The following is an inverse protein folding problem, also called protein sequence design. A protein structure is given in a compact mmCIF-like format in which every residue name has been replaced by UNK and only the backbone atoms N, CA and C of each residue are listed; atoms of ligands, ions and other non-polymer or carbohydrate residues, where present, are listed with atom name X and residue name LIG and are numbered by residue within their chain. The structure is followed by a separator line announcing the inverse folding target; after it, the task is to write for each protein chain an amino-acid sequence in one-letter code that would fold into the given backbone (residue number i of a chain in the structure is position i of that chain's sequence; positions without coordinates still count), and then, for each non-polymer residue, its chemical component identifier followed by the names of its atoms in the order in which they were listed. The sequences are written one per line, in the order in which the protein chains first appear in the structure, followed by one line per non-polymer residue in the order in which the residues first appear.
data_IF_934779837885
#
_entry.id   IF_934779837885
#
_cell.length_a   1.000
_cell.length_b   1.000
_cell.length_c   1.000
_cell.angle_alpha   90.00
_cell.angle_beta   90.00
_cell.angle_gamma   90.00
#
_symmetry.space_group_name_H-M   'P 1'
#
loop_
_entity.id
_entity.type
_entity.pdbx_description
1 polymer ?
#
# COMPACT_ATOMS: atom_id res chain seq x y z
N UNK A 1 -6.39 71.43 30.74
CA UNK A 1 -6.16 70.92 29.06
C UNK A 1 -5.69 69.72 28.93
N UNK A 2 -4.76 69.07 29.84
CA UNK A 2 -4.27 67.67 29.41
C UNK A 2 -5.01 66.26 29.91
N UNK A 3 -5.80 66.79 30.15
CA UNK A 3 -6.99 65.45 30.13
C UNK A 3 -7.98 65.07 29.55
N UNK A 4 -7.89 66.07 27.81
CA UNK A 4 -8.49 65.82 26.87
C UNK A 4 -7.68 64.68 25.41
N UNK A 5 -6.70 64.93 26.30
CA UNK A 5 -5.62 64.35 24.82
C UNK A 5 -5.53 62.69 24.90
N UNK A 6 -5.55 62.44 26.65
CA UNK A 6 -5.40 61.31 27.31
C UNK A 6 -6.72 60.19 26.48
N UNK A 7 -7.70 60.71 26.85
CA UNK A 7 -8.71 59.89 26.04
C UNK A 7 -8.80 59.46 24.39
N UNK A 8 -8.15 60.90 23.25
CA UNK A 8 -8.28 60.47 22.28
C UNK A 8 -7.05 59.14 21.95
N UNK A 9 -5.46 59.54 22.93
CA UNK A 9 -4.93 58.16 22.47
C UNK A 9 -5.56 56.90 22.81
N UNK A 10 -6.38 56.70 24.06
CA UNK A 10 -6.87 55.47 24.17
C UNK A 10 -7.81 55.00 22.79
N UNK A 11 -8.81 55.48 22.37
CA UNK A 11 -9.70 55.78 21.34
C UNK A 11 -8.97 54.99 19.89
N UNK A 12 -7.87 55.69 19.80
CA UNK A 12 -6.53 55.24 18.87
C UNK A 12 -6.66 53.81 19.40
N UNK A 13 -5.85 53.76 20.17
CA UNK A 13 -5.34 52.33 20.56
C UNK A 13 -6.44 50.98 20.65
N UNK A 14 -8.06 51.52 20.87
CA UNK A 14 -8.82 50.71 20.98
C UNK A 14 -9.12 50.26 19.84
N UNK A 15 -8.78 51.04 18.44
CA UNK A 15 -9.33 50.89 17.11
C UNK A 15 -8.12 50.02 16.80
N UNK A 16 -6.93 50.15 16.68
CA UNK A 16 -5.51 49.76 16.24
C UNK A 16 -5.43 48.33 16.88
N UNK A 17 -6.24 47.92 18.21
CA UNK A 17 -6.07 46.51 18.82
C UNK A 17 -6.89 45.89 18.12
N UNK A 18 -8.51 46.33 17.36
CA UNK A 18 -9.54 45.60 16.67
C UNK A 18 -8.64 45.11 15.53
N UNK A 19 -7.68 46.02 14.78
CA UNK A 19 -7.46 45.31 13.29
C UNK A 19 -5.96 44.48 13.64
N UNK A 20 -5.53 44.57 14.79
CA UNK A 20 -4.59 43.48 14.94
C UNK A 20 -4.70 42.14 15.29
N UNK A 21 -6.45 42.22 16.46
CA UNK A 21 -6.83 40.83 16.62
C UNK A 21 -7.18 40.03 15.33
N UNK A 22 -7.78 40.86 14.26
CA UNK A 22 -8.47 40.82 13.06
C UNK A 22 -7.46 40.63 11.95
N UNK A 23 -6.09 40.88 12.07
CA UNK A 23 -4.95 40.53 11.04
C UNK A 23 -4.58 39.39 11.79
N UNK A 24 -4.27 38.63 13.12
CA UNK A 24 -3.37 37.92 13.83
C UNK A 24 -4.79 36.94 13.49
N UNK A 25 -5.39 36.72 13.53
CA UNK A 25 -6.98 35.86 13.65
C UNK A 25 -6.92 35.36 11.84
N UNK A 26 -6.77 36.40 11.06
CA UNK A 26 -6.51 35.97 9.49
C UNK A 26 -5.52 35.41 9.22
N UNK A 27 -4.54 35.37 10.03
CA UNK A 27 -2.79 34.80 9.74
C UNK A 27 -3.30 33.52 10.28
N UNK A 28 -3.78 33.25 11.12
CA UNK A 28 -4.11 32.07 11.98
C UNK A 28 -4.84 30.90 11.39
N UNK A 29 -6.03 31.19 10.53
CA UNK A 29 -6.71 30.80 9.63
C UNK A 29 -6.36 30.73 8.94
N UNK A 30 -5.72 31.38 7.68
CA UNK A 30 -4.51 30.75 6.94
C UNK A 30 -3.73 29.21 7.18
N UNK A 31 -2.91 29.71 8.03
CA UNK A 31 -2.55 28.68 8.63
C UNK A 31 -2.70 27.17 8.79
N UNK A 32 -4.34 27.83 9.77
CA UNK A 32 -4.84 26.17 9.67
C UNK A 32 -5.35 25.76 7.99
N UNK A 33 -5.58 26.88 7.20
CA UNK A 33 -6.11 26.11 6.02
C UNK A 33 -4.79 25.63 5.00
N UNK A 34 -3.85 25.96 5.30
CA UNK A 34 -2.87 25.46 4.74
C UNK A 34 -2.18 23.78 5.13
N UNK A 35 -2.51 24.05 6.71
CA UNK A 35 -1.97 22.27 7.41
C UNK A 35 -3.41 21.85 6.76
N UNK A 36 -4.39 21.65 6.90
CA UNK A 36 -5.49 21.15 6.40
C UNK A 36 -5.41 20.88 4.99
N UNK A 37 -5.14 21.62 3.86
CA UNK A 37 -4.63 21.49 2.92
C UNK A 37 -3.80 20.28 2.30
N UNK A 38 -2.36 20.36 2.77
CA UNK A 38 -1.41 19.50 2.74
C UNK A 38 -1.83 18.41 3.40
N UNK A 39 -2.51 18.06 4.62
CA UNK A 39 -3.06 16.84 5.12
C UNK A 39 -3.99 15.91 4.27
N UNK A 40 -4.68 16.74 3.47
CA UNK A 40 -5.66 16.29 2.42
C UNK A 40 -5.03 15.95 0.94
N UNK A 41 -3.98 16.63 0.79
CA UNK A 41 -2.90 16.08 -0.01
C UNK A 41 -2.44 14.57 0.06
N UNK A 42 -1.98 14.78 1.40
CA UNK A 42 -1.11 13.40 1.86
C UNK A 42 -2.41 12.41 1.65
N UNK A 43 -3.36 12.51 2.36
CA UNK A 43 -3.95 11.04 2.48
C UNK A 43 -5.16 11.08 0.97
N UNK A 44 -5.02 12.05 -0.33
CA UNK A 44 -5.04 11.69 -1.57
C UNK A 44 -4.23 11.09 -2.26
N UNK A 45 -2.38 11.63 -1.88
CA UNK A 45 -1.67 9.93 -2.62
C UNK A 45 -1.35 8.99 -2.25
N UNK A 46 -1.92 9.08 -0.69
CA UNK A 46 -2.26 8.01 -0.05
C UNK A 46 -2.30 6.70 -0.86
N UNK A 47 -4.37 7.36 -1.13
CA UNK A 47 -5.35 6.55 -1.42
C UNK A 47 -4.63 6.03 -3.33
N UNK A 48 -3.88 6.81 -4.11
CA UNK A 48 -3.40 6.97 -4.77
C UNK A 48 -2.51 6.18 -5.35
N UNK A 49 -1.71 5.95 -3.97
CA UNK A 49 -0.37 4.88 -3.92
C UNK A 49 -1.00 3.27 -3.16
N UNK A 50 -1.84 3.63 -2.63
CA UNK A 50 -2.71 1.99 -2.35
C UNK A 50 -3.64 1.44 -3.50
N UNK A 51 -4.21 2.09 -4.78
CA UNK A 51 -4.69 1.85 -6.06
C UNK A 51 -3.30 1.57 -6.78
N UNK A 52 -1.94 2.42 -6.84
CA UNK A 52 -1.19 1.44 -7.77
C UNK A 52 -0.53 0.02 -7.30
N UNK A 53 -0.44 0.18 -6.16
CA UNK A 53 -0.09 -1.43 -5.32
C UNK A 53 -0.56 -1.81 -5.37
N UNK A 54 -2.24 -1.75 -5.58
CA UNK A 54 -3.33 -2.61 -5.80
C UNK A 54 -3.44 -3.50 -7.44
N UNK A 55 -3.23 -2.17 -8.02
CA UNK A 55 -3.21 -2.54 -9.44
C UNK A 55 -2.19 -3.50 -10.09
N UNK A 56 -0.74 -3.09 -9.50
CA UNK A 56 0.31 -3.51 -9.05
C UNK A 56 0.33 -5.71 -9.15
N UNK A 57 -0.11 -5.61 -7.73
CA UNK A 57 -0.46 -7.04 -7.32
C UNK A 57 -1.24 -7.46 -7.97
N UNK A 58 -2.70 -6.91 -8.89
CA UNK A 58 -3.89 -8.08 -9.53
C UNK A 58 -2.98 -7.88 -10.80
N UNK A 59 -2.23 -7.28 -11.50
CA UNK A 59 -0.87 -7.77 -12.58
C UNK A 59 0.10 -8.95 -12.00
N UNK A 60 0.31 -9.14 -11.09
CA UNK A 60 1.47 -10.11 -10.46
C UNK A 60 0.61 -11.46 -10.55
N UNK A 61 -1.10 -11.19 -10.07
CA UNK A 61 -1.83 -12.19 -9.93
C UNK A 61 -2.45 -12.39 -11.50
N UNK A 62 -2.50 -12.05 -12.75
CA UNK A 62 -2.76 -12.60 -13.32
C UNK A 62 -1.75 -13.46 -13.96
N UNK A 63 -1.69 -14.73 -14.01
CA UNK A 63 -1.63 -15.78 -14.09
C UNK A 63 -0.47 -16.35 -15.44
N UNK A 64 0.33 -15.37 -16.04
CA UNK A 64 1.55 -16.39 -16.79
C UNK A 64 1.62 -17.58 -16.14
N UNK A 65 2.37 -18.45 -17.54
CA UNK A 65 2.73 -19.73 -17.10
C UNK A 65 4.00 -19.70 -16.29
N UNK A 66 4.97 -18.47 -15.85
CA UNK A 66 6.04 -18.41 -15.22
C UNK A 66 6.03 -17.30 -14.68
N UNK A 67 6.46 -17.37 -12.62
CA UNK A 67 6.69 -16.03 -11.93
C UNK A 67 6.90 -14.99 -12.27
N UNK A 68 8.63 -15.74 -12.82
CA UNK A 68 9.04 -14.52 -13.51
C UNK A 68 8.79 -13.50 -14.15
N UNK A 69 7.75 -13.75 -15.37
CA UNK A 69 7.54 -13.08 -16.14
C UNK A 69 5.82 -12.37 -15.34
N UNK A 70 5.56 -12.94 -14.44
CA UNK A 70 4.54 -12.11 -13.62
C UNK A 70 5.00 -10.75 -12.89
N UNK A 71 5.88 -11.47 -12.42
CA UNK A 71 6.71 -10.35 -11.36
C UNK A 71 7.32 -8.83 -12.64
N UNK A 72 7.90 -9.70 -13.65
CA UNK A 72 8.00 -8.19 -14.29
C UNK A 72 6.99 -7.69 -14.85
N UNK A 73 5.70 -8.22 -15.38
CA UNK A 73 4.71 -7.64 -15.78
C UNK A 73 4.11 -6.73 -14.70
N UNK A 74 4.14 -7.33 -13.04
CA UNK A 74 3.66 -5.83 -12.44
C UNK A 74 5.13 -5.29 -11.81
N UNK A 75 5.93 -5.32 -11.91
CA UNK A 75 7.14 -4.39 -11.90
C UNK A 75 6.90 -2.72 -13.44
N UNK A 76 6.62 -3.63 -14.65
CA UNK A 76 6.24 -2.94 -15.65
C UNK A 76 5.25 -2.25 -15.26
N UNK A 77 4.19 -2.88 -15.27
CA UNK A 77 2.73 -2.12 -14.04
C UNK A 77 2.95 -0.93 -13.42
N UNK A 78 3.85 -1.38 -12.12
CA UNK A 78 4.17 0.22 -11.51
C UNK A 78 4.85 0.75 -12.12
N UNK A 79 5.78 0.97 -12.79
CA UNK A 79 6.64 1.80 -13.58
C UNK A 79 5.60 2.38 -13.98
N UNK A 80 4.68 2.07 -15.08
CA UNK A 80 4.08 2.53 -16.13
C UNK A 80 3.04 3.39 -15.19
N UNK A 81 2.82 3.43 -14.41
CA UNK A 81 1.75 4.14 -13.67
C UNK A 81 2.53 5.44 -12.48
N UNK A 82 4.23 5.42 -12.21
CA UNK A 82 4.91 6.11 -11.16
C UNK A 82 5.66 7.02 -12.14
N UNK A 83 6.07 6.33 -13.61
CA UNK A 83 7.11 7.11 -14.23
C UNK A 83 6.44 7.56 -15.24
N UNK A 84 5.27 6.48 -15.88
CA UNK A 84 4.94 6.97 -17.43
C UNK A 84 4.03 8.25 -17.40
N UNK A 85 3.15 8.24 -15.90
CA UNK A 85 2.06 9.20 -15.93
C UNK A 85 1.87 10.50 -16.18
N UNK A 86 2.24 11.30 -16.97
CA UNK A 86 2.51 12.77 -17.23
C UNK A 86 2.20 13.40 -15.50
N UNK A 87 0.88 13.32 -15.20
CA UNK A 87 0.00 14.04 -13.97
C UNK A 87 0.87 13.42 -12.65
N UNK A 88 1.12 11.94 -12.50
CA UNK A 88 1.79 11.69 -11.40
C UNK A 88 2.87 12.14 -11.30
N UNK A 89 4.03 11.98 -12.57
CA UNK A 89 4.68 11.54 -12.59
C UNK A 89 5.42 12.96 -11.45
N UNK A 90 5.30 14.36 -11.59
CA UNK A 90 5.73 15.04 -11.06
C UNK A 90 5.45 15.30 -9.58
N UNK A 91 4.85 14.23 -8.66
CA UNK A 91 4.53 14.60 -7.04
C UNK A 91 5.74 13.15 -6.85
N UNK A 92 6.05 12.02 -7.65
CA UNK A 92 6.65 10.93 -7.20
C UNK A 92 8.09 11.15 -7.52
N UNK A 93 8.64 12.00 -8.88
CA UNK A 93 9.84 11.89 -9.63
C UNK A 93 10.23 13.78 -9.78
N UNK A 94 11.16 14.04 -9.31
CA UNK A 94 11.97 14.99 -10.21
C UNK A 94 12.95 15.56 -8.62
N UNK A 95 13.17 16.92 -8.66
CA UNK A 95 14.19 17.46 -7.79
C UNK A 95 13.50 18.28 -6.65
N UNK A 96 12.07 18.33 -6.84
CA UNK A 96 11.09 19.13 -6.16
C UNK A 96 9.88 17.96 -5.56
N UNK A 97 10.51 16.83 -5.41
CA UNK A 97 9.61 15.60 -4.93
C UNK A 97 8.53 16.07 -3.94
N UNK A 98 7.32 16.02 -3.60
CA UNK A 98 6.63 16.19 -2.24
C UNK A 98 6.23 14.63 -1.84
N UNK A 99 6.51 13.69 -2.28
CA UNK A 99 6.12 12.67 -1.99
C UNK A 99 7.48 11.78 -2.51
N UNK A 100 7.69 10.68 -1.64
CA UNK A 100 8.91 9.31 -2.31
C UNK A 100 8.16 8.40 -1.96
N UNK A 101 8.63 7.27 -3.15
CA UNK A 101 7.99 6.10 -2.98
C UNK A 101 8.85 5.63 -3.56
N UNK A 102 9.62 4.59 -3.02
CA UNK A 102 10.64 3.60 -3.76
C UNK A 102 10.89 3.10 -5.00
N UNK A 103 12.07 3.47 -5.80
CA UNK A 103 11.75 3.43 -6.96
C UNK A 103 11.80 2.19 -7.66
N UNK A 104 12.58 1.07 -6.73
CA UNK A 104 12.94 -0.19 -6.70
C UNK A 104 10.93 -0.62 -6.87
N UNK A 105 9.97 -1.01 -7.60
CA UNK A 105 8.88 -1.55 -7.68
C UNK A 105 8.56 -2.57 -6.56
N UNK A 106 7.82 -1.70 -5.39
CA UNK A 106 8.89 -2.41 -3.87
C UNK A 106 8.54 -3.91 -4.09
N UNK A 107 9.68 -4.22 -3.60
CA UNK A 107 10.25 -5.53 -3.34
C UNK A 107 9.35 -6.54 -3.49
N UNK A 108 9.22 -6.92 -4.53
CA UNK A 108 7.90 -7.51 -5.15
C UNK A 108 7.78 -9.29 -4.69
N UNK A 109 7.85 -9.36 -3.28
CA UNK A 109 8.21 -10.66 -2.69
C UNK A 109 6.59 -11.28 -2.30
N UNK A 110 6.47 -12.58 -2.81
CA UNK A 110 5.57 -13.78 -2.34
C UNK A 110 5.59 -13.60 -1.22
N UNK A 111 4.61 -13.32 -0.37
CA UNK A 111 4.57 -13.37 1.09
C UNK A 111 4.35 -12.53 2.04
N UNK A 112 5.12 -12.59 3.22
CA UNK A 112 5.14 -11.63 3.98
C UNK A 112 6.74 -10.93 4.67
N UNK A 113 6.92 -10.26 3.12
CA UNK A 113 8.23 -9.74 2.94
C UNK A 113 8.99 -8.89 3.73
N UNK A 114 8.06 -8.52 4.67
CA UNK A 114 9.02 -7.39 5.60
C UNK A 114 7.90 -7.99 7.17
N UNK A 115 7.67 -9.25 7.61
CA UNK A 115 7.43 -9.39 8.63
C UNK A 115 6.22 -8.26 9.23
N UNK A 116 5.64 -7.41 7.98
CA UNK A 116 4.78 -6.62 8.67
C UNK A 116 3.21 -7.22 8.91
N UNK A 117 2.93 -8.54 8.87
CA UNK A 117 2.30 -9.57 9.51
C UNK A 117 2.55 -10.86 9.62
N UNK A 118 3.07 -11.36 10.31
CA UNK A 118 3.08 -12.90 11.19
C UNK A 118 2.28 -13.92 10.97
N UNK A 119 0.58 -12.98 10.64
CA UNK A 119 -0.60 -14.14 9.96
C UNK A 119 -0.49 -14.49 8.71
N UNK A 120 0.36 -13.66 7.72
CA UNK A 120 1.06 -14.12 6.34
C UNK A 120 1.92 -14.98 6.18
N UNK A 121 3.03 -14.98 6.94
CA UNK A 121 4.14 -15.92 7.37
C UNK A 121 3.66 -17.79 6.56
N UNK A 122 4.37 -18.01 6.30
CA UNK A 122 4.37 -19.32 5.45
C UNK A 122 4.57 -20.52 6.60
N UNK A 123 3.49 -21.39 6.87
CA UNK A 123 4.14 -22.54 7.62
C UNK A 123 4.81 -23.00 6.78
N UNK A 124 6.15 -23.66 7.42
CA UNK A 124 7.14 -24.16 5.95
C UNK A 124 6.72 -25.58 4.94
N UNK A 125 7.30 -25.18 3.90
CA UNK A 125 6.98 -26.58 2.95
C UNK A 125 5.21 -26.03 2.37
N UNK A 126 4.22 -25.19 2.76
CA UNK A 126 3.44 -25.15 2.27
C UNK A 126 3.17 -23.60 1.22
N UNK A 127 2.78 -23.57 0.05
CA UNK A 127 2.65 -22.77 -0.93
C UNK A 127 2.13 -21.03 -0.28
N UNK A 128 2.36 -20.07 -0.72
CA UNK A 128 1.76 -18.67 -0.33
C UNK A 128 0.85 -18.44 -0.84
N UNK A 129 -0.34 -18.53 0.55
CA UNK A 129 -1.64 -18.16 -0.07
C UNK A 129 -2.12 -16.68 -0.88
N UNK A 130 -1.28 -15.47 -0.13
CA UNK A 130 -1.33 -14.12 -0.69
C UNK A 130 -0.16 -13.63 -1.28
N UNK A 131 -0.28 -13.38 -2.67
CA UNK A 131 0.21 -12.64 -3.34
C UNK A 131 -0.29 -10.73 -3.19
N UNK A 132 1.32 -10.07 -3.23
CA UNK A 132 0.94 -8.79 -2.88
C UNK A 132 2.33 -7.37 -3.38
N UNK A 133 2.25 -6.65 -3.80
CA UNK A 133 2.73 -5.94 -3.96
C UNK A 133 3.29 -4.64 -2.86
N UNK A 134 3.77 -4.35 -1.83
CA UNK A 134 3.92 -3.04 -1.40
C UNK A 134 5.27 -2.28 -1.75
N UNK A 135 4.85 -0.61 -1.02
CA UNK A 135 6.15 -0.06 -1.10
C UNK A 135 6.07 0.67 -0.58
N UNK A 136 7.34 1.35 0.35
CA UNK A 136 7.75 2.57 0.88
C UNK A 136 7.17 3.99 0.85
N UNK A 137 5.93 4.82 1.43
CA UNK A 137 5.00 5.47 1.17
C UNK A 137 6.29 6.98 2.05
N UNK A 138 6.64 7.85 1.72
CA UNK A 138 7.23 9.01 2.60
C UNK A 138 7.07 10.35 1.77
N UNK A 139 5.70 11.06 2.85
CA UNK A 139 5.64 12.46 2.42
C UNK A 139 6.51 13.62 2.85
N UNK A 140 7.53 13.86 1.75
CA UNK A 140 8.13 14.54 2.25
C UNK A 140 7.43 16.67 2.72
N UNK A 141 6.55 16.41 2.08
CA UNK A 141 5.62 17.82 2.20
C UNK A 141 5.48 17.88 3.57
N UNK A 142 5.27 17.01 4.64
CA UNK A 142 5.37 17.06 5.97
C UNK A 142 6.90 17.39 6.82
N UNK A 143 7.68 17.44 5.76
CA UNK A 143 9.55 17.67 5.79
C UNK A 143 9.36 19.40 5.77
N UNK A 144 8.70 20.07 6.86
CA UNK A 144 8.56 21.28 6.87
C UNK A 144 9.78 22.21 7.92
N UNK A 145 10.42 23.05 7.48
CA UNK A 145 11.74 23.82 8.34
C UNK A 145 10.81 24.83 8.64
N UNK A 146 9.87 25.01 10.21
CA UNK A 146 9.50 26.36 11.03
C UNK A 146 9.93 27.05 11.50
N UNK A 147 9.62 28.50 11.79
CA UNK A 147 9.98 29.20 12.55
C UNK A 147 10.91 28.80 14.07
N UNK A 148 9.91 27.76 14.77
CA UNK A 148 10.26 27.21 15.99
C UNK A 148 10.65 25.62 16.03
N UNK A 149 11.29 25.08 14.49
CA UNK A 149 12.04 23.91 14.83
C UNK A 149 11.65 23.31 13.23
N UNK A 150 13.12 22.17 13.13
CA UNK A 150 13.09 21.62 12.23
C UNK A 150 12.06 20.02 12.56
N UNK A 151 11.21 19.55 11.67
CA UNK A 151 10.69 18.19 11.81
C UNK A 151 11.47 17.20 11.26
N UNK A 152 13.05 17.74 10.56
CA UNK A 152 13.79 16.55 10.23
C UNK A 152 14.68 15.89 11.15
N UNK A 153 14.63 16.10 12.49
CA UNK A 153 15.32 15.61 13.58
C UNK A 153 15.62 13.97 13.39
N UNK A 154 14.66 13.08 13.05
CA UNK A 154 14.38 11.98 12.19
C UNK A 154 13.81 11.66 11.16
N UNK A 155 14.37 11.38 10.14
CA UNK A 155 14.50 11.09 8.25
C UNK A 155 13.61 9.77 8.39
N UNK A 156 13.32 9.31 9.42
CA UNK A 156 12.62 7.89 9.59
C UNK A 156 10.69 8.40 9.97
N UNK A 157 10.59 9.51 10.58
CA UNK A 157 9.45 9.91 11.28
C UNK A 157 8.36 9.29 10.15
N UNK A 158 7.75 10.29 9.58
CA UNK A 158 6.81 9.72 8.56
C UNK A 158 6.33 8.85 7.47
N UNK A 159 7.76 7.82 7.82
CA UNK A 159 7.57 6.84 6.74
C UNK A 159 6.60 5.69 7.14
N UNK A 160 5.77 5.07 6.04
CA UNK A 160 4.83 4.15 6.12
C UNK A 160 4.56 3.11 4.77
N UNK A 161 4.40 1.83 4.77
CA UNK A 161 4.62 0.72 4.15
C UNK A 161 3.22 0.43 3.70
N UNK A 162 2.98 1.07 2.48
CA UNK A 162 1.97 0.93 1.87
C UNK A 162 1.71 -0.23 0.59
N UNK A 163 0.26 -1.43 1.21
CA UNK A 163 0.89 -2.58 0.06
C UNK A 163 -0.37 -3.12 0.18
N UNK A 164 -1.22 -4.12 -1.29
CA UNK A 164 -1.77 -4.90 -1.26
C UNK A 164 -1.78 -6.47 -1.85
N UNK A 165 -2.58 -6.78 -1.16
CA UNK A 165 -2.68 -7.97 -0.77
C UNK A 165 -3.84 -9.35 -1.69
N UNK A 166 -3.35 -9.87 -2.53
CA UNK A 166 -4.61 -10.63 -3.17
C UNK A 166 -4.75 -11.78 -2.64
N UNK A 167 -5.45 -13.13 -2.31
CA UNK A 167 -5.63 -14.56 -2.28
C UNK A 167 -4.59 -14.70 -3.78
N UNK A 168 -3.96 -16.00 -3.43
CA UNK A 168 -3.60 -17.03 -4.60
C UNK A 168 -4.67 -17.75 -4.80
N UNK A 169 -4.50 -17.46 -6.64
CA UNK A 169 -5.42 -18.55 -7.58
C UNK A 169 -4.25 -19.24 -8.41
N UNK A 170 -4.14 -20.90 -7.90
CA UNK A 170 -3.42 -21.46 -9.31
C UNK A 170 -2.81 -21.04 -9.86
N UNK A 171 -1.81 -21.35 -10.82
CA UNK A 171 -1.50 -20.98 -12.08
C UNK A 171 -1.86 -21.83 -12.85
N UNK A 172 -1.64 -22.16 -13.93
CA UNK A 172 -2.22 -22.98 -15.01
C UNK A 172 -1.31 -24.05 -15.31
N UNK A 173 -0.17 -24.13 -15.26
CA UNK A 173 0.98 -25.24 -14.94
C UNK A 173 0.46 -26.28 -13.65
N UNK A 174 -0.08 -25.25 -12.37
CA UNK A 174 -0.16 -25.96 -11.13
C UNK A 174 -0.97 -26.68 -11.09
N UNK A 175 -2.22 -26.13 -12.35
CA UNK A 175 -3.38 -26.88 -12.34
C UNK A 175 -3.74 -27.67 -13.37
N UNK A 176 -2.68 -27.86 -14.20
CA UNK A 176 -2.55 -28.50 -15.29
C UNK A 176 -1.66 -30.19 -14.60
N UNK A 177 -1.12 -29.85 -13.74
CA UNK A 177 0.15 -30.79 -13.29
C UNK A 177 -1.05 -31.44 -11.82
N UNK A 178 -1.82 -30.42 -11.31
CA UNK A 178 -2.59 -31.55 -10.79
C UNK A 178 -3.83 -32.20 -11.20
N UNK A 179 -4.25 -31.65 -12.35
CA UNK A 179 -5.29 -32.43 -12.78
C UNK A 179 -4.44 -33.83 -13.54
N UNK A 180 -2.95 -34.34 -13.78
CA UNK A 180 -2.33 -35.21 -14.27
C UNK A 180 -2.02 -35.66 -13.15
N UNK A 181 -1.83 -35.86 -11.80
CA UNK A 181 -1.57 -36.52 -10.59
C UNK A 181 -2.86 -37.25 -10.58
N UNK A 182 -3.97 -36.03 -10.23
CA UNK A 182 -5.37 -36.66 -10.00
C UNK A 182 -5.69 -38.04 -11.27
N UNK A 183 -5.57 -38.14 -12.04
CA UNK A 183 -5.69 -38.85 -13.14
C UNK A 183 -4.57 -39.88 -12.99
N UNK A 184 -3.41 -39.95 -12.99
CA UNK A 184 -2.30 -41.13 -12.52
C UNK A 184 -2.58 -41.50 -11.41
N UNK A 185 -3.45 -41.34 -10.50
CA UNK A 185 -3.66 -41.74 -9.24
C UNK A 185 -5.57 -42.61 -9.37
N UNK A 186 -6.13 -42.54 -10.56
CA UNK A 186 -7.86 -42.27 -10.36
C UNK A 186 -7.47 -44.14 -11.54
N UNK A 187 -6.34 -43.86 -12.64
CA UNK A 187 -5.43 -44.46 -13.30
C UNK A 187 -5.37 -46.18 -12.13
N UNK A 188 -4.07 -45.85 -11.03
CA UNK A 188 -3.36 -46.83 -10.57
C UNK A 188 -3.90 -47.42 -9.70
N UNK A 189 -5.23 -46.78 -9.35
CA UNK A 189 -6.30 -47.07 -8.10
C UNK A 189 -7.19 -48.37 -9.27
N UNK A 190 -6.97 -48.63 -10.11
CA UNK A 190 -7.67 -49.07 -11.25
C UNK A 190 -8.74 -49.81 -10.22
N UNK A 191 -10.21 -49.66 -10.74
CA UNK A 191 -11.49 -50.18 -10.57
C UNK A 191 -11.30 -51.66 -10.42
N UNK A 192 -11.02 -52.41 -9.70
CA UNK A 192 -10.99 -53.89 -9.63
C UNK A 192 -12.00 -54.38 -8.99
N UNK A 193 -12.71 -53.82 -8.41
CA UNK A 193 -14.33 -53.98 -7.66
C UNK A 193 -15.78 -52.65 -7.94
N UNK A 194 -16.74 -52.41 -8.64
CA UNK A 194 -17.41 -51.58 -8.38
C UNK A 194 -17.89 -51.27 -7.20
N UNK A 195 -17.88 -50.03 -6.91
CA UNK A 195 -17.20 -49.61 -5.43
C UNK A 195 -18.26 -50.22 -4.54
N UNK A 196 -17.97 -50.25 -3.54
CA UNK A 196 -18.52 -49.78 -2.02
C UNK A 196 -17.51 -48.83 -1.43
N UNK A 197 -18.38 -47.70 -1.33
CA UNK A 197 -17.63 -46.80 -0.72
C UNK A 197 -17.34 -47.24 0.67
N UNK A 198 -16.02 -46.92 1.21
CA UNK A 198 -15.37 -47.39 2.38
C UNK A 198 -16.54 -46.62 3.56
N UNK A 199 -17.14 -47.24 4.71
CA UNK A 199 -17.89 -46.69 5.79
C UNK A 199 -16.87 -46.03 6.63
N UNK A 200 -15.81 -45.44 5.91
CA UNK A 200 -15.18 -44.45 7.12
C UNK A 200 -14.36 -43.49 6.10
N UNK A 201 -15.18 -41.85 6.06
CA UNK A 201 -14.75 -40.84 5.37
C UNK A 201 -13.39 -40.24 6.04
N UNK A 202 -12.26 -41.02 5.83
CA UNK A 202 -11.03 -40.92 7.01
C UNK A 202 -9.70 -40.42 5.68
N UNK A 203 -10.31 -40.44 4.21
CA UNK A 203 -9.63 -40.06 3.36
C UNK A 203 -9.01 -38.65 2.91
N UNK A 204 -10.70 -37.97 3.29
CA UNK A 204 -10.62 -36.38 3.24
C UNK A 204 -9.33 -35.47 3.71
N UNK A 205 -8.83 -35.91 4.98
CA UNK A 205 -7.79 -35.12 5.35
C UNK A 205 -6.14 -35.59 4.98
N UNK A 206 -5.93 -36.64 4.32
CA UNK A 206 -4.85 -36.78 3.92
C UNK A 206 -5.11 -36.38 2.62
N UNK A 207 -5.56 -36.19 1.68
CA UNK A 207 -6.14 -34.99 0.79
C UNK A 207 -5.94 -33.52 1.06
N UNK A 208 -6.28 -32.92 1.65
CA UNK A 208 -5.49 -31.53 2.28
C UNK A 208 -4.36 -31.49 2.75
N UNK A 209 -3.98 -32.38 3.56
CA UNK A 209 -2.24 -31.93 3.67
C UNK A 209 -1.19 -32.45 2.63
N UNK A 210 -1.41 -33.45 1.62
CA UNK A 210 -0.63 -33.67 0.57
C UNK A 210 -0.84 -32.54 -0.60
N UNK A 211 -1.80 -32.11 -1.04
CA UNK A 211 -2.61 -31.36 -2.05
C UNK A 211 -2.38 -29.75 -1.76
N UNK A 212 -2.31 -29.52 -0.75
CA UNK A 212 -3.38 -28.01 -0.20
C UNK A 212 -4.18 -27.86 -0.47
N UNK A 213 -4.59 -26.70 -0.38
CA UNK A 213 -5.89 -26.08 -0.62
C UNK A 213 -5.73 -25.50 -2.28
N UNK A 214 -4.99 -26.67 -3.09
CA UNK A 214 -4.69 -26.15 -4.31
C UNK A 214 -6.50 -26.49 -4.95
N UNK A 215 -7.69 -25.86 -4.67
CA UNK A 215 -8.54 -25.59 -5.85
C UNK A 215 -8.25 -24.88 -7.06
N UNK A 216 -8.17 -25.57 -7.71
CA UNK A 216 -9.09 -25.30 -9.47
C UNK A 216 -10.47 -25.86 -9.60
#
# INVERSE_FOLDING_TARGET
MKKQNDKLFFYLSCRGSLTVQFLLGFILFLSFVMLFSVMTLTLAVSEITQYITYTSSRKLFLGDGNKVLQQESAHKKYDSLVKDQVHLSKFFTGANKLFEIEETGGDLREGDGLGLNSGFSRASGKPYLFYGVWTKFIPKVLEVDTLWGSTEEDAAFFETVVGSYLGREPTKWECEEFIKKRWEFIIDKHISTGGTFPANPDPANKYQEDFGDNRC
#
